data_IF_525523305558
#
_entry.id   IF_525523305558
#
_cell.length_a   1.000
_cell.length_b   1.000
_cell.length_c   1.000
_cell.angle_alpha   90.00
_cell.angle_beta   90.00
_cell.angle_gamma   90.00
#
_symmetry.space_group_name_H-M   'P 1'
#
loop_
_entity.id
_entity.type
_entity.pdbx_description
1 polymer ?
#
# COMPACT_ATOMS: atom_id res chain seq x y z
N UNK A 1 -1.68 -0.75 17.35
CA UNK A 1 -0.56 -1.81 17.93
C UNK A 1 -0.44 -1.92 16.34
N UNK A 2 1.05 -1.81 15.95
CA UNK A 2 1.35 -2.41 14.92
C UNK A 2 1.33 -3.65 14.57
N UNK A 3 0.79 -3.86 13.31
CA UNK A 3 0.97 -4.87 12.20
C UNK A 3 1.66 -5.76 11.77
N UNK A 4 2.02 -7.15 12.00
CA UNK A 4 2.80 -7.84 11.15
C UNK A 4 2.45 -8.99 9.95
N UNK A 5 3.27 -8.74 9.11
CA UNK A 5 2.91 -9.23 7.89
C UNK A 5 4.06 -10.58 7.58
N UNK A 6 3.77 -11.86 7.52
CA UNK A 6 4.64 -13.14 7.31
C UNK A 6 3.88 -13.95 6.06
N UNK A 7 4.43 -13.86 5.35
CA UNK A 7 4.41 -14.47 3.44
C UNK A 7 5.44 -15.68 3.74
N UNK A 8 4.89 -16.91 3.36
CA UNK A 8 5.50 -18.08 2.99
C UNK A 8 4.98 -18.67 1.72
N UNK A 9 6.22 -19.32 1.12
CA UNK A 9 5.90 -19.53 0.03
C UNK A 9 4.81 -19.51 -1.06
N UNK A 10 4.25 -17.88 -1.05
CA UNK A 10 3.54 -17.54 -1.42
C UNK A 10 3.92 -17.96 -3.41
N UNK A 11 2.98 -18.32 -4.06
CA UNK A 11 2.56 -18.61 -5.51
C UNK A 11 1.68 -18.02 -5.64
N UNK A 12 1.61 -17.17 -7.07
CA UNK A 12 0.65 -17.14 -8.20
C UNK A 12 0.40 -16.87 -9.44
N UNK A 13 -0.10 -18.27 -10.10
CA UNK A 13 -0.33 -17.80 -11.16
C UNK A 13 -2.22 -17.26 -12.40
N UNK A 14 -1.40 -16.51 -12.94
CA UNK A 14 -2.65 -16.21 -13.33
C UNK A 14 -3.47 -16.96 -14.76
N UNK A 15 -2.45 -17.89 -15.42
CA UNK A 15 -2.74 -19.23 -16.42
C UNK A 15 -1.69 -20.64 -15.49
N UNK A 16 -2.82 -21.64 -15.87
CA UNK A 16 -1.57 -22.73 -15.16
C UNK A 16 -0.26 -23.38 -15.68
N UNK A 17 0.18 -23.27 -14.82
CA UNK A 17 1.83 -23.38 -15.25
C UNK A 17 2.79 -22.28 -15.14
N UNK A 18 1.82 -21.11 -15.16
CA UNK A 18 3.09 -19.74 -15.75
C UNK A 18 2.75 -18.88 -14.33
N UNK A 19 3.90 -19.16 -13.45
CA UNK A 19 3.74 -18.35 -12.19
C UNK A 19 4.51 -16.95 -12.33
N UNK A 20 3.81 -16.44 -11.72
CA UNK A 20 3.80 -14.33 -11.91
C UNK A 20 5.05 -14.61 -10.47
N UNK A 21 4.21 -15.13 -9.36
CA UNK A 21 4.95 -15.52 -8.23
C UNK A 21 5.46 -16.06 -8.06
N UNK A 22 6.91 -16.74 -7.62
CA UNK A 22 7.52 -17.96 -7.49
C UNK A 22 8.14 -18.67 -6.05
N UNK A 23 6.94 -19.25 -5.38
CA UNK A 23 7.47 -19.30 -4.13
C UNK A 23 8.02 -17.76 -3.19
N UNK A 24 7.08 -16.96 -2.97
CA UNK A 24 8.06 -15.87 -2.15
C UNK A 24 7.81 -15.98 -0.56
N UNK A 25 8.92 -15.59 0.15
CA UNK A 25 9.13 -15.72 1.92
C UNK A 25 9.62 -13.92 1.81
N UNK A 26 8.57 -13.50 2.61
CA UNK A 26 9.17 -12.31 3.32
C UNK A 26 8.13 -11.80 4.31
N UNK A 27 8.64 -11.47 5.45
CA UNK A 27 8.09 -10.96 6.65
C UNK A 27 8.49 -9.10 6.83
N UNK A 28 7.36 -8.91 6.78
CA UNK A 28 6.88 -7.09 7.24
C UNK A 28 6.86 -7.11 8.15
N UNK A 29 7.82 -6.16 9.57
CA UNK A 29 6.97 -5.76 10.69
C UNK A 29 7.85 -5.05 11.07
N UNK A 30 7.65 -4.29 12.58
CA UNK A 30 7.81 -2.92 12.71
C UNK A 30 7.11 -1.99 12.26
N UNK A 31 8.07 -1.03 12.56
CA UNK A 31 7.39 0.48 11.81
C UNK A 31 8.82 0.85 10.79
N UNK A 32 8.25 1.78 9.44
CA UNK A 32 8.82 2.80 8.77
C UNK A 32 8.45 2.35 7.61
N UNK A 33 9.15 2.12 6.34
CA UNK A 33 9.12 2.14 4.62
C UNK A 33 9.77 1.12 4.50
N UNK A 34 9.33 0.07 3.75
CA UNK A 34 9.78 -0.99 2.89
C UNK A 34 9.38 -0.61 1.59
N UNK A 35 10.57 -0.68 0.64
CA UNK A 35 10.38 -0.17 -0.96
C UNK A 35 10.46 -1.45 -1.44
N UNK A 36 9.52 -2.15 -2.40
CA UNK A 36 9.78 -2.92 -3.31
C UNK A 36 10.19 -2.48 -4.58
N UNK A 37 11.40 -3.22 -5.35
CA UNK A 37 11.96 -2.51 -6.82
C UNK A 37 11.92 -3.88 -7.66
N UNK A 38 12.33 -3.61 -8.74
CA UNK A 38 12.62 -4.22 -9.81
C UNK A 38 12.34 -4.22 -11.14
N UNK A 39 12.24 -4.78 -12.07
CA UNK A 39 11.56 -4.49 -13.53
C UNK A 39 10.09 -4.38 -13.39
N UNK A 40 9.38 -4.12 -14.70
CA UNK A 40 8.18 -4.03 -14.89
C UNK A 40 7.64 -5.72 -15.08
N UNK A 41 6.73 -6.04 -14.28
CA UNK A 41 6.11 -7.54 -14.62
C UNK A 41 6.98 -8.66 -14.07
N UNK A 42 7.57 -8.10 -13.23
CA UNK A 42 8.37 -8.74 -11.82
C UNK A 42 7.49 -9.60 -10.80
N UNK A 43 6.33 -9.32 -10.70
CA UNK A 43 5.59 -9.27 -9.73
C UNK A 43 5.27 -8.75 -8.57
N UNK A 44 5.62 -7.62 -8.55
CA UNK A 44 5.11 -6.36 -7.10
C UNK A 44 4.03 -6.09 -6.65
N UNK A 45 3.38 -5.59 -8.19
CA UNK A 45 1.74 -5.26 -7.55
C UNK A 45 0.82 -6.39 -7.44
N UNK A 46 1.27 -7.62 -7.94
CA UNK A 46 0.83 -8.72 -7.94
C UNK A 46 1.42 -9.46 -6.03
N UNK A 47 2.65 -9.08 -6.14
CA UNK A 47 2.28 -9.31 -4.28
C UNK A 47 1.81 -8.65 -3.42
N UNK A 48 1.74 -7.52 -3.31
CA UNK A 48 0.75 -6.54 -2.80
C UNK A 48 -0.67 -6.70 -3.25
N UNK A 49 -1.40 -6.92 -3.81
CA UNK A 49 -2.38 -7.34 -4.24
C UNK A 49 -3.11 -8.82 -3.64
N UNK A 50 -1.98 -10.02 -3.59
CA UNK A 50 -2.42 -10.87 -3.08
C UNK A 50 -1.90 -10.69 -1.75
N UNK A 51 -1.18 -9.83 -0.75
CA UNK A 51 -1.60 -9.23 0.67
C UNK A 51 -2.78 -8.50 1.03
N UNK A 52 -2.76 -7.96 -0.21
CA UNK A 52 -4.76 -7.67 0.44
C UNK A 52 -5.84 -8.29 -0.04
N UNK A 53 -5.31 -9.60 -0.53
CA UNK A 53 -6.27 -10.61 -1.10
C UNK A 53 -7.52 -9.71 -2.09
N UNK A 54 -7.10 -8.62 -2.94
CA UNK A 54 -7.58 -8.07 -4.58
C UNK A 54 -7.44 -9.15 -5.23
N UNK A 55 -6.30 -9.78 -5.05
CA UNK A 55 -5.89 -11.50 -5.79
C UNK A 55 -5.86 -12.50 -5.35
N UNK A 56 -6.55 -13.36 -5.58
CA UNK A 56 -6.23 -14.82 -4.68
C UNK A 56 -4.86 -15.32 -5.08
N UNK A 57 -4.28 -15.56 -4.01
CA UNK A 57 -3.01 -16.45 -4.43
C UNK A 57 -3.66 -17.86 -4.85
N UNK A 58 -2.27 -18.72 -5.42
CA UNK A 58 -2.76 -19.84 -5.88
C UNK A 58 -2.31 -20.85 -5.13
N UNK A 59 -1.00 -20.84 -4.11
CA UNK A 59 -0.57 -21.54 -3.39
C UNK A 59 0.37 -20.54 -2.60
N UNK A 60 0.39 -21.00 -1.01
CA UNK A 60 1.33 -20.36 -0.09
C UNK A 60 0.06 -19.89 1.27
N UNK A 61 0.91 -19.00 1.77
CA UNK A 61 0.53 -18.63 3.31
C UNK A 61 0.62 -17.10 3.34
N UNK A 62 -0.63 -16.05 4.22
CA UNK A 62 -0.30 -15.01 4.27
C UNK A 62 -0.76 -14.70 5.80
N UNK A 63 -0.06 -15.05 6.74
CA UNK A 63 0.09 -14.24 7.94
C UNK A 63 0.14 -12.92 8.36
N UNK A 64 -1.10 -12.48 8.81
CA UNK A 64 -1.49 -10.90 9.07
C UNK A 64 -1.20 -11.01 10.87
N UNK A 65 -0.68 -10.77 11.67
CA UNK A 65 -0.51 -10.54 13.03
C UNK A 65 -0.98 -9.11 13.12
N UNK A 66 -2.04 -9.05 14.28
CA UNK A 66 -2.63 -7.51 14.63
C UNK A 66 -3.66 -8.27 16.29
N UNK A 67 -3.24 -7.32 16.95
CA UNK A 67 -4.06 -7.03 18.47
C UNK A 67 -3.90 -8.50 18.87
N UNK A 68 -2.76 -8.94 19.07
CA UNK A 68 -2.23 -10.60 19.42
C UNK A 68 -3.34 -11.73 18.51
N UNK A 69 -3.97 -11.55 17.75
CA UNK A 69 -4.23 -12.72 16.54
C UNK A 69 -3.51 -12.65 15.50
N UNK A 70 -3.35 -13.81 14.95
CA UNK A 70 -2.74 -14.51 14.09
C UNK A 70 -3.87 -14.66 12.67
N UNK A 71 -3.93 -13.90 11.66
CA UNK A 71 -5.07 -14.40 10.87
C UNK A 71 -4.34 -14.79 9.29
N UNK A 72 -4.65 -16.54 8.91
CA UNK A 72 -4.17 -16.43 7.27
C UNK A 72 -5.31 -16.13 6.39
N UNK A 73 -4.45 -14.64 6.03
CA UNK A 73 -5.68 -14.02 4.96
C UNK A 73 -5.47 -14.77 3.64
N UNK A 74 -4.87 -15.96 3.61
CA UNK A 74 -4.64 -16.90 2.24
C UNK A 74 -5.90 -17.42 2.20
N UNK A 75 -6.44 -18.06 3.60
CA UNK A 75 -7.48 -19.01 3.72
C UNK A 75 -9.05 -18.25 4.31
N UNK A 76 -8.93 -17.03 4.26
CA UNK A 76 -10.27 -16.30 4.80
C UNK A 76 -11.06 -16.01 3.63
N UNK A 77 -12.29 -16.01 4.06
CA UNK A 77 -13.55 -16.21 2.66
C UNK A 77 -14.92 -15.26 3.42
N UNK A 78 -15.03 -14.52 2.72
CA UNK A 78 -16.74 -13.70 2.91
C UNK A 78 -16.37 -12.96 4.10
N UNK A 79 -17.14 -12.90 5.21
CA UNK A 79 -17.21 -11.50 6.31
C UNK A 79 -16.00 -11.93 7.09
N UNK A 80 -15.20 -12.62 7.37
CA UNK A 80 -13.87 -12.76 7.53
C UNK A 80 -13.24 -12.26 6.83
N UNK A 81 -12.75 -12.24 5.54
CA UNK A 81 -12.01 -11.48 4.70
C UNK A 81 -12.12 -10.10 4.72
N UNK A 82 -13.40 -9.94 4.54
CA UNK A 82 -13.93 -7.90 4.68
C UNK A 82 -13.09 -7.46 5.90
N UNK A 83 -13.68 -8.64 7.54
CA UNK A 83 -13.05 -7.52 8.36
C UNK A 83 -11.60 -7.37 8.67
N UNK A 84 -10.91 -8.78 8.58
CA UNK A 84 -9.44 -9.10 8.20
C UNK A 84 -8.83 -7.80 7.02
N UNK A 85 -9.40 -7.27 5.99
CA UNK A 85 -9.00 -6.03 5.33
C UNK A 85 -9.00 -4.99 5.66
N UNK A 86 -9.74 -5.26 6.93
CA UNK A 86 -9.88 -3.32 7.81
C UNK A 86 -8.87 -2.97 8.29
N UNK A 87 -7.65 -3.96 8.50
CA UNK A 87 -6.38 -3.68 8.89
C UNK A 87 -5.24 -3.13 8.45
N UNK A 88 -5.58 -4.12 6.96
CA UNK A 88 -4.47 -3.44 5.53
C UNK A 88 -5.24 -2.29 4.98
N UNK A 89 -4.73 -1.24 4.43
CA UNK A 89 -5.05 -0.35 3.40
C UNK A 89 -3.93 -0.50 2.25
N UNK A 90 -5.21 0.08 1.32
CA UNK A 90 -3.94 0.14 0.44
C UNK A 90 -4.60 1.70 -0.62
N UNK A 91 -3.29 1.87 -0.98
CA UNK A 91 -2.84 3.25 -1.97
C UNK A 91 -3.26 2.91 -2.98
N UNK A 92 -3.78 3.09 -4.20
CA UNK A 92 -3.19 3.05 -5.64
C UNK A 92 -3.07 4.11 -6.31
N UNK A 93 -2.22 3.53 -7.43
CA UNK A 93 -1.46 3.76 -8.64
C UNK A 93 -2.83 4.62 -9.18
N UNK A 94 -3.98 4.81 -9.30
CA UNK A 94 -5.02 5.53 -10.10
C UNK A 94 -5.87 6.09 -9.31
N UNK A 95 -5.38 5.99 -7.78
CA UNK A 95 -6.25 7.41 -7.01
C UNK A 95 -6.91 6.47 -6.24
N UNK A 96 -8.35 5.99 -7.41
CA UNK A 96 -9.21 5.04 -7.19
C UNK A 96 -10.42 5.89 -6.03
N UNK A 97 -10.40 7.39 -6.61
CA UNK A 97 -11.10 8.23 -5.88
C UNK A 97 -12.87 8.22 -6.72
N UNK A 98 -13.60 8.53 -6.29
CA UNK A 98 -14.81 8.53 -6.50
C UNK A 98 -14.86 10.30 -7.13
N UNK A 99 -14.75 10.59 -8.75
CA UNK A 99 -14.85 11.73 -8.96
C UNK A 99 -15.47 12.71 -9.04
N UNK A 100 -16.69 12.51 -8.65
CA UNK A 100 -18.38 13.44 -8.58
C UNK A 100 -18.42 13.22 -7.21
N UNK A 101 -17.92 12.84 -6.40
CA UNK A 101 -17.72 13.10 -4.38
C UNK A 101 -16.65 14.10 -4.48
N UNK A 102 -16.74 14.66 -3.35
CA UNK A 102 -16.24 15.60 -2.38
C UNK A 102 -15.00 15.34 -1.85
N UNK A 103 -13.81 15.49 -1.57
CA UNK A 103 -12.76 15.54 -0.90
C UNK A 103 -13.17 14.32 0.63
N UNK A 104 -14.10 15.00 1.47
CA UNK A 104 -14.65 14.64 2.51
C UNK A 104 -15.37 13.15 2.18
N UNK A 105 -16.29 13.29 1.47
CA UNK A 105 -17.18 12.17 1.10
C UNK A 105 -16.21 10.87 0.41
N UNK A 106 -15.14 11.22 -0.36
CA UNK A 106 -13.83 10.18 -0.33
C UNK A 106 -13.36 9.61 0.35
N UNK A 107 -12.98 10.56 1.63
CA UNK A 107 -12.37 9.92 3.09
C UNK A 107 -12.97 9.30 3.58
N UNK A 108 -14.93 9.51 4.07
CA UNK A 108 -15.55 8.80 4.52
C UNK A 108 -15.72 7.96 3.97
N UNK A 109 -15.17 6.96 2.73
CA UNK A 109 -15.28 5.74 1.96
C UNK A 109 -14.38 4.81 2.62
N UNK A 110 -13.13 4.97 3.10
CA UNK A 110 -12.38 4.56 4.24
C UNK A 110 -13.46 3.72 5.27
N UNK A 111 -14.06 4.54 5.56
CA UNK A 111 -14.78 4.14 6.80
C UNK A 111 -16.35 2.99 6.68
N UNK A 112 -16.15 2.90 5.28
CA UNK A 112 -17.33 1.73 4.55
C UNK A 112 -17.07 0.56 5.54
N UNK A 113 -16.03 0.18 5.49
CA UNK A 113 -15.79 -1.21 6.49
C UNK A 113 -16.23 -1.39 7.62
N UNK A 114 -17.14 -0.35 8.61
CA UNK A 114 -17.11 -0.27 9.84
C UNK A 114 -18.67 -0.15 9.88
N UNK A 115 -19.42 0.55 8.87
CA UNK A 115 -20.78 0.47 9.01
C UNK A 115 -21.50 -0.53 7.83
N UNK A 116 -22.96 -0.28 8.57
CA UNK A 116 -23.94 -1.46 7.70
C UNK A 116 -23.87 -0.66 6.38
N UNK A 117 -24.22 -1.86 5.38
CA UNK A 117 -24.70 -1.09 4.14
C UNK A 117 -25.69 -0.40 4.06
N UNK A 118 -26.78 -0.16 4.94
CA UNK A 118 -27.85 1.00 5.39
C UNK A 118 -27.28 2.47 5.37
N UNK A 119 -26.47 2.17 6.42
CA UNK A 119 -25.92 3.45 6.96
C UNK A 119 -25.06 3.92 5.70
N UNK A 120 -23.72 2.88 5.41
CA UNK A 120 -23.30 3.79 3.84
C UNK A 120 -23.89 4.06 3.32
N UNK A 121 -25.04 3.53 2.59
CA UNK A 121 -25.67 4.14 1.34
C UNK A 121 -26.83 5.50 1.55
N UNK A 122 -27.18 5.62 3.31
CA UNK A 122 -27.44 6.93 3.64
C UNK A 122 -27.01 8.08 3.88
N UNK A 123 -25.23 7.48 3.77
CA UNK A 123 -24.23 8.34 3.96
C UNK A 123 -23.97 8.87 5.22
N UNK A 124 -24.20 8.02 6.36
CA UNK A 124 -24.58 8.29 7.80
C UNK A 124 -23.60 7.78 8.65
N UNK A 125 -22.66 8.88 9.00
CA UNK A 125 -21.36 8.33 9.82
C UNK A 125 -21.06 9.23 11.03
N UNK A 126 -20.46 8.83 11.83
CA UNK A 126 -20.54 9.19 12.95
C UNK A 126 -19.88 10.50 13.20
N UNK A 127 -20.17 11.47 14.33
CA UNK A 127 -19.16 12.95 14.38
C UNK A 127 -17.76 12.05 14.49
N UNK A 128 -17.05 11.32 15.21
CA UNK A 128 -15.53 10.84 15.03
C UNK A 128 -15.30 10.70 13.69
N UNK A 129 -16.11 9.88 12.92
CA UNK A 129 -15.36 9.81 11.60
C UNK A 129 -15.45 11.06 10.72
N UNK A 130 -15.90 12.06 11.29
CA UNK A 130 -15.85 13.63 10.32
C UNK A 130 -14.46 14.31 10.82
N UNK A 131 -14.56 14.05 12.55
CA UNK A 131 -13.68 14.53 12.98
C UNK A 131 -12.25 14.35 12.78
N UNK A 132 -12.13 13.27 12.50
CA UNK A 132 -11.15 12.46 11.99
C UNK A 132 -10.59 12.49 10.53
N UNK A 133 -11.83 12.74 9.87
CA UNK A 133 -11.32 12.76 8.01
C UNK A 133 -10.98 14.65 8.21
N UNK A 134 -11.10 15.34 9.16
CA UNK A 134 -10.75 16.66 8.98
C UNK A 134 -9.30 16.53 9.66
N UNK A 135 -8.53 15.77 10.73
CA UNK A 135 -7.75 16.12 11.13
C UNK A 135 -6.39 15.32 10.20
N UNK A 136 -6.97 14.27 9.14
CA UNK A 136 -6.50 13.73 8.12
C UNK A 136 -6.36 14.45 6.62
N UNK A 137 -6.93 15.60 6.89
CA UNK A 137 -7.03 16.37 5.41
C UNK A 137 -6.23 17.27 5.76
N UNK A 138 -5.97 17.98 7.29
CA UNK A 138 -5.20 18.65 7.59
C UNK A 138 -3.45 18.46 7.40
N UNK A 139 -3.97 17.37 7.76
CA UNK A 139 -2.39 16.57 7.53
C UNK A 139 -1.39 16.21 6.55
N UNK A 140 -2.11 15.61 5.45
CA UNK A 140 -2.09 15.49 4.06
C UNK A 140 -1.84 17.06 3.56
N UNK A 141 -2.73 18.22 3.83
CA UNK A 141 -2.57 19.85 4.01
C UNK A 141 -3.32 19.85 2.84
N UNK A 142 -4.70 19.30 2.97
CA UNK A 142 -6.07 19.60 2.00
C UNK A 142 -7.24 20.24 3.11
N UNK A 143 -7.06 20.62 4.11
CA UNK A 143 -8.12 21.02 4.88
C UNK A 143 -9.06 22.20 4.51
N UNK A 144 -8.84 23.11 3.68
CA UNK A 144 -9.49 23.91 2.40
C UNK A 144 -10.13 22.91 1.19
N UNK A 145 -9.87 21.58 1.10
CA UNK A 145 -10.76 20.81 0.21
C UNK A 145 -11.45 20.40 0.22
N UNK A 146 -11.63 20.21 1.71
CA UNK A 146 -12.80 19.20 2.37
C UNK A 146 -14.46 19.22 1.69
N UNK A 147 -14.62 20.68 0.80
CA UNK A 147 -16.01 20.05 -0.07
C UNK A 147 -15.86 20.47 -1.74
N UNK A 148 -14.19 20.59 -1.93
CA UNK A 148 -14.25 20.66 -3.62
C UNK A 148 -14.11 19.04 -4.04
N UNK A 149 -14.67 19.04 -5.44
CA UNK A 149 -14.76 17.77 -6.15
C UNK A 149 -13.48 16.81 -6.29
N UNK A 150 -13.12 15.52 -6.14
CA UNK A 150 -12.28 15.12 -6.33
C UNK A 150 -11.87 15.04 -7.87
N UNK A 151 -12.54 15.44 -9.26
CA UNK A 151 -12.16 15.80 -10.35
C UNK A 151 -11.62 17.03 -10.39
N UNK A 152 -11.74 18.33 -9.74
CA UNK A 152 -11.27 19.71 -9.69
C UNK A 152 -9.80 19.35 -8.93
N UNK A 153 -9.31 18.42 -8.46
CA UNK A 153 -7.65 18.09 -8.01
C UNK A 153 -6.47 17.70 -8.66
N UNK A 154 -5.34 18.35 -8.85
CA UNK A 154 -4.32 17.97 -9.23
C UNK A 154 -4.04 16.81 -8.98
N UNK A 155 -3.26 15.62 -9.93
CA UNK A 155 -2.97 14.85 -9.32
C UNK A 155 -2.11 14.34 -8.08
N UNK A 156 -1.46 15.52 -7.47
CA UNK A 156 -0.95 15.05 -6.43
C UNK A 156 -1.40 15.09 -5.38
N UNK A 157 -2.76 16.06 -5.87
CA UNK A 157 -3.73 16.25 -4.49
C UNK A 157 -4.79 14.97 -4.37
N UNK A 158 -5.11 14.28 -5.64
CA UNK A 158 -5.53 13.07 -5.35
C UNK A 158 -4.78 12.23 -4.77
N UNK A 159 -4.31 11.88 -4.99
CA UNK A 159 -3.00 10.90 -4.25
C UNK A 159 -2.88 11.21 -2.68
N UNK A 160 -2.69 12.53 -2.28
CA UNK A 160 -2.54 12.93 -1.09
C UNK A 160 -4.23 12.67 -0.01
N UNK A 161 -5.62 12.80 -1.29
CA UNK A 161 -6.60 12.17 -0.60
C UNK A 161 -6.76 10.50 -0.55
N UNK A 162 -6.32 10.11 -1.62
CA UNK A 162 -6.27 8.21 -1.61
C UNK A 162 -5.50 8.04 -0.13
N UNK A 163 -4.43 8.69 0.12
CA UNK A 163 -3.58 8.37 1.51
C UNK A 163 -4.22 8.77 3.03
N UNK A 164 -4.70 9.78 2.71
CA UNK A 164 -6.17 10.16 3.62
C UNK A 164 -7.40 9.41 3.67
N UNK A 165 -7.75 8.65 2.87
CA UNK A 165 -8.68 8.14 2.76
C UNK A 165 -8.25 6.54 3.33
N UNK A 166 -6.82 5.94 3.06
CA UNK A 166 -6.48 4.85 3.08
C UNK A 166 -5.79 5.19 4.59
N UNK A 167 -5.55 5.85 5.50
CA UNK A 167 -6.00 6.18 6.86
C UNK A 167 -6.99 6.29 7.55
N UNK A 168 -8.22 6.80 7.37
CA UNK A 168 -9.58 6.60 7.86
C UNK A 168 -9.77 4.96 8.12
N UNK A 169 -9.00 3.84 7.52
CA UNK A 169 -9.37 2.96 8.16
C UNK A 169 -8.91 2.70 9.21
N UNK A 170 -7.70 3.01 9.85
CA UNK A 170 -7.11 3.05 10.71
C UNK A 170 -6.59 1.82 10.90
N UNK A 171 -5.72 1.35 9.43
CA UNK A 171 -4.80 0.06 9.00
C UNK A 171 -3.63 -0.16 10.22
N UNK A 172 -3.51 -1.84 10.29
CA UNK A 172 -2.46 -2.14 10.74
C UNK A 172 -1.07 -2.41 10.04
N UNK A 173 -1.33 -2.23 8.83
CA UNK A 173 -0.42 -2.03 7.60
C UNK A 173 -0.70 -1.13 6.55
N UNK A 174 0.14 -0.42 5.90
CA UNK A 174 -0.38 0.11 4.80
C UNK A 174 0.53 -0.32 3.63
N UNK A 175 -0.41 -0.65 2.37
CA UNK A 175 0.22 -1.16 1.43
C UNK A 175 -0.15 -0.01 0.29
N UNK A 176 1.58 0.42 -0.72
CA UNK A 176 0.78 1.38 -1.84
C UNK A 176 1.13 0.70 -3.04
N UNK A 177 0.84 0.38 -4.28
CA UNK A 177 1.25 0.01 -5.12
C UNK A 177 1.53 1.60 -6.72
N UNK A 178 2.74 1.58 -6.56
CA UNK A 178 3.16 2.64 -7.49
C UNK A 178 2.59 4.03 -7.33
N UNK A 179 2.76 4.90 -6.02
CA UNK A 179 2.03 6.06 -5.34
C UNK A 179 2.37 6.86 -6.28
N UNK A 180 3.38 6.97 -6.83
CA UNK A 180 4.41 8.37 -7.11
C UNK A 180 3.87 8.24 -8.83
N UNK A 181 3.92 7.05 -9.61
CA UNK A 181 4.47 6.76 -11.15
C UNK A 181 3.36 7.65 -12.04
N UNK A 182 2.53 8.85 -11.88
CA UNK A 182 1.88 9.79 -12.58
C UNK A 182 2.26 11.11 -12.16
N UNK A 183 3.19 11.23 -11.30
CA UNK A 183 3.51 12.79 -10.84
C UNK A 183 4.95 13.05 -10.97
N UNK A 184 5.30 14.39 -10.68
CA UNK A 184 6.19 15.15 -11.22
C UNK A 184 7.68 15.02 -10.27
N UNK A 185 8.69 14.77 -10.49
CA UNK A 185 9.70 14.42 -9.17
C UNK A 185 9.53 14.82 -7.77
N UNK A 186 9.30 16.55 -7.63
CA UNK A 186 9.21 16.91 -6.89
C UNK A 186 7.87 16.55 -5.77
N UNK A 187 6.65 16.38 -5.81
CA UNK A 187 5.36 15.98 -5.49
C UNK A 187 6.00 14.41 -4.99
N UNK A 188 6.56 13.54 -6.22
CA UNK A 188 7.09 11.78 -5.95
C UNK A 188 7.65 11.42 -4.52
N UNK A 189 8.69 12.94 -4.15
CA UNK A 189 9.01 12.78 -2.90
C UNK A 189 8.12 13.42 -1.67
N UNK A 190 7.33 14.19 -2.03
CA UNK A 190 6.41 14.65 -0.99
C UNK A 190 5.43 13.43 -0.70
N UNK A 191 4.88 12.71 -1.65
CA UNK A 191 4.32 11.57 -1.51
C UNK A 191 4.94 10.51 -0.70
N UNK A 192 6.16 9.99 -1.06
CA UNK A 192 6.86 9.21 -0.29
C UNK A 192 7.51 9.71 1.23
N UNK A 193 7.72 11.16 1.48
CA UNK A 193 8.07 11.35 3.09
C UNK A 193 6.49 10.89 3.44
N UNK A 194 4.99 11.59 2.89
CA UNK A 194 4.41 11.52 3.80
C UNK A 194 3.78 9.63 4.10
N UNK A 195 4.12 9.34 3.09
CA UNK A 195 3.82 7.79 3.41
C UNK A 195 4.69 7.31 4.55
N UNK A 196 6.24 7.51 4.57
CA UNK A 196 7.20 7.41 5.74
C UNK A 196 6.43 7.81 7.47
N UNK A 197 6.44 8.71 6.84
CA UNK A 197 6.03 9.80 8.32
C UNK A 197 4.76 9.48 8.52
N UNK A 198 3.48 8.66 7.52
CA UNK A 198 2.90 8.16 8.65
C UNK A 198 2.44 7.01 9.15
N UNK A 199 3.73 6.03 8.61
CA UNK A 199 3.64 4.74 9.21
C UNK A 199 4.84 4.93 10.36
N UNK A 200 5.51 5.84 10.87
CA UNK A 200 6.05 6.62 12.00
C UNK A 200 4.95 6.95 12.81
N UNK A 201 4.13 7.92 12.67
CA UNK A 201 3.08 8.88 13.23
C UNK A 201 2.36 7.46 13.71
N UNK A 202 1.32 6.61 12.80
CA UNK A 202 0.81 5.57 13.48
C UNK A 202 1.69 4.62 13.88
N UNK A 203 2.27 4.04 13.97
CA UNK A 203 3.66 2.94 14.42
C UNK A 203 2.92 1.60 13.39
N UNK A 204 3.12 1.77 12.38
CA UNK A 204 2.55 0.68 11.69
C UNK A 204 3.33 0.76 10.43
N UNK A 205 3.70 -0.72 9.80
CA UNK A 205 4.77 -1.16 8.34
C UNK A 205 4.03 -0.28 7.24
N UNK A 206 4.91 -0.02 6.41
CA UNK A 206 4.48 0.91 5.50
C UNK A 206 5.03 0.13 4.20
N UNK A 207 4.45 -0.57 3.28
CA UNK A 207 5.21 -1.25 1.95
C UNK A 207 4.27 -0.44 0.65
N UNK A 208 5.78 -0.30 -0.18
CA UNK A 208 5.44 0.62 -0.95
C UNK A 208 5.93 -0.09 -2.58
N UNK A 209 5.28 -0.62 -3.25
CA UNK A 209 6.23 -0.91 -4.95
C UNK A 209 6.54 0.23 -5.20
N UNK A 210 7.94 0.12 -6.24
CA UNK A 210 8.38 1.93 -6.78
C UNK A 210 9.18 1.44 -7.82
N UNK A 211 9.32 2.07 -9.21
CA UNK A 211 10.37 1.50 -9.95
C UNK A 211 11.55 2.86 -9.60
N UNK A 212 11.54 4.15 -9.25
CA UNK A 212 12.61 5.03 -9.05
C UNK A 212 13.24 4.41 -7.83
N UNK A 213 14.69 3.63 -8.05
CA UNK A 213 15.73 3.21 -7.36
C UNK A 213 16.03 4.52 -6.29
N UNK A 214 16.55 5.47 -6.75
CA UNK A 214 17.21 6.37 -6.25
C UNK A 214 16.09 7.28 -5.11
N UNK A 215 14.85 7.04 -5.36
CA UNK A 215 13.69 7.61 -4.22
C UNK A 215 13.82 6.50 -2.79
N UNK A 216 13.84 5.37 -3.37
CA UNK A 216 13.86 3.77 -2.32
C UNK A 216 14.62 4.24 -1.74
N UNK A 217 16.15 3.94 -2.33
CA UNK A 217 17.39 4.22 -1.74
C UNK A 217 17.40 5.33 -0.49
N UNK A 218 16.74 6.65 -0.95
CA UNK A 218 17.23 7.97 -0.13
C UNK A 218 15.88 7.70 1.12
N UNK A 219 14.68 7.10 0.97
CA UNK A 219 13.81 7.42 1.64
C UNK A 219 12.94 6.20 2.14
N UNK A 220 13.74 4.93 2.01
CA UNK A 220 13.34 3.37 2.44
C UNK A 220 13.83 3.10 4.10
N UNK A 221 13.76 2.58 4.75
CA UNK A 221 14.34 2.17 5.65
C UNK A 221 14.61 0.73 5.36
N UNK A 222 14.21 -0.37 4.56
CA UNK A 222 14.23 -1.09 4.15
C UNK A 222 13.58 -1.78 2.38
N UNK A 223 14.81 -2.06 1.56
CA UNK A 223 14.33 -2.67 0.34
C UNK A 223 14.20 -3.91 0.11
N UNK A 224 13.28 -4.38 -1.01
CA UNK A 224 13.00 -5.56 -1.34
C UNK A 224 13.13 -5.81 -2.66
N UNK A 225 13.88 -6.00 -3.46
CA UNK A 225 14.55 -6.26 -4.53
C UNK A 225 13.48 -8.06 -5.39
N UNK A 226 12.62 -7.70 -6.30
CA UNK A 226 12.40 -8.70 -6.80
C UNK A 226 12.63 -8.86 -8.09
N UNK A 227 12.80 -9.99 -9.55
CA UNK A 227 13.29 -10.45 -10.62
C UNK A 227 12.70 -11.87 -10.76
N UNK A 228 12.25 -11.77 -11.48
CA UNK A 228 11.81 -13.13 -12.53
C UNK A 228 10.34 -13.76 -11.44
N UNK A 229 9.60 -13.32 -11.07
CA UNK A 229 9.19 -13.56 -9.79
C UNK A 229 9.62 -14.09 -8.30
N UNK A 230 10.55 -13.50 -8.18
CA UNK A 230 11.67 -14.59 -7.07
C UNK A 230 11.90 -13.21 -5.88
N UNK A 231 12.19 -13.39 -4.78
CA UNK A 231 12.70 -11.87 -4.09
C UNK A 231 14.13 -12.43 -4.22
N UNK A 232 15.06 -11.42 -4.44
CA UNK A 232 16.67 -11.44 -4.98
C UNK A 232 17.38 -11.22 -4.03
N UNK A 233 16.64 -9.70 -3.44
CA UNK A 233 17.26 -8.86 -2.01
C UNK A 233 16.41 -8.67 -1.61
N UNK A 234 16.83 -8.89 0.46
CA UNK A 234 16.14 -7.53 1.35
C UNK A 234 17.38 -7.45 2.54
N UNK A 235 17.17 -6.34 3.01
CA UNK A 235 17.84 -5.61 3.31
C UNK A 235 17.97 -4.41 3.09
N UNK A 236 18.99 -3.69 3.87
CA UNK A 236 19.28 -2.04 4.12
C UNK A 236 19.30 -1.20 2.97
N UNK A 237 18.71 0.26 2.23
CA UNK A 237 19.32 0.29 1.36
C UNK A 237 21.32 0.87 0.77
N UNK A 238 21.28 1.01 2.15
CA UNK A 238 23.23 0.84 2.10
C UNK A 238 24.00 -0.24 1.46
N UNK A 239 23.38 -1.39 1.62
CA UNK A 239 23.55 -3.11 1.41
C UNK A 239 22.82 -2.81 -0.56
N UNK A 240 22.30 -2.23 -1.27
CA UNK A 240 21.88 -2.41 -2.48
C UNK A 240 23.07 -1.35 -2.99
N UNK A 241 23.63 -2.42 -3.66
CA UNK A 241 24.91 -2.57 -4.23
C UNK A 241 24.79 -2.24 -5.94
N UNK A 242 25.64 -1.45 -6.92
CA UNK A 242 25.77 -1.99 -8.30
C UNK A 242 25.36 -3.69 -8.34
N UNK A 243 26.29 -4.15 -8.22
CA UNK A 243 26.22 -5.89 -8.47
C UNK A 243 24.60 -6.39 -8.28
N UNK A 244 23.82 -5.65 -6.92
CA UNK A 244 22.46 -6.07 -6.52
C UNK A 244 21.81 -5.27 -7.64
N UNK A 245 21.46 -4.24 -8.12
CA UNK A 245 21.06 -3.56 -8.96
C UNK A 245 21.29 -4.74 -10.46
N UNK A 246 22.06 -4.75 -10.51
CA UNK A 246 22.36 -5.98 -11.83
C UNK A 246 22.10 -6.82 -11.79
N UNK A 247 22.19 -7.56 -10.79
CA UNK A 247 20.66 -8.76 -10.24
C UNK A 247 19.98 -8.82 -10.60
N UNK A 248 18.88 -7.74 -9.93
CA UNK A 248 17.60 -7.35 -9.63
C UNK A 248 16.97 -6.90 -11.67
N UNK A 249 18.22 -6.12 -11.99
CA UNK A 249 17.26 -5.44 -13.33
C UNK A 249 17.99 -5.93 -14.62
N UNK A 250 18.66 -7.43 -14.51
CA UNK A 250 19.50 -7.79 -15.40
C UNK A 250 20.47 -7.04 -16.78
N UNK A 251 21.33 -6.16 -16.53
CA UNK A 251 22.09 -5.61 -16.62
C UNK A 251 22.06 -3.73 -17.06
N UNK A 252 22.66 -3.49 -18.09
CA UNK A 252 22.43 -2.08 -18.04
C UNK A 252 21.55 -0.92 -18.02
N UNK A 253 19.86 -1.68 -18.06
CA UNK A 253 18.71 -1.10 -18.05
C UNK A 253 18.00 -0.89 -17.15
N UNK A 254 18.75 -0.46 -16.01
CA UNK A 254 18.53 0.54 -14.84
C UNK A 254 19.44 1.84 -14.46
N UNK A 255 20.23 2.30 -15.48
CA UNK A 255 20.90 3.36 -15.21
C UNK A 255 19.87 4.20 -16.35
N UNK A 256 19.75 5.90 -15.84
CA UNK A 256 18.91 6.89 -16.27
C UNK A 256 19.28 7.36 -17.17
#
# INVERSE_FOLDING_TARGET
MAGSLQIKGLVKEYKPGVAVLKSIDLRIEGTGLTAIIGPSGTGKSTLIRCINRLVDPTAGEIWLEVGGQRLDMARLKGAELRRSRRHIAMVFQEYNLVERLSVMENLLTGRLGYVTAWAAWRRKFDKADFDRAHELLATVGLASFANQRADALSGGQRQRVGIARALMQQPSVLLADEPTSSLDPKTSVEIFQLLRDQGVTHGIPVVVNIHDVELAKRYADRIVGMTGGHVVYDGAPSGLTDAMLKTIYGGEGWMP
#
